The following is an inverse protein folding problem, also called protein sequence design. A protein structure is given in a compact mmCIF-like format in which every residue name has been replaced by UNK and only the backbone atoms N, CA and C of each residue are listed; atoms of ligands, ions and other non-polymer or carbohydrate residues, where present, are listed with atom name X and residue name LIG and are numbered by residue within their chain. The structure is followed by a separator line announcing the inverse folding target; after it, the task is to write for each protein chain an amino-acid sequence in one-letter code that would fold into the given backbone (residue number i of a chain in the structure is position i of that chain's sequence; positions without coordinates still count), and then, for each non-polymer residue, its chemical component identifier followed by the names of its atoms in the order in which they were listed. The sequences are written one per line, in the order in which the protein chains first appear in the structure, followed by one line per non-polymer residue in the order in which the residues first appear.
data_IF_233970717675
#
_entry.id   IF_233970717675
#
_cell.length_a   1.000
_cell.length_b   1.000
_cell.length_c   1.000
_cell.angle_alpha   90.00
_cell.angle_beta   90.00
_cell.angle_gamma   90.00
#
_symmetry.space_group_name_H-M   'P 1'
#
loop_
_entity.id
_entity.type
_entity.pdbx_description
1 polymer ?
#
# COMPACT_ATOMS: atom_id res chain seq x y z
N UNK A 1 26.36 4.11 -14.90
CA UNK A 1 25.28 4.36 -13.73
C UNK A 1 24.82 3.25 -13.39
N UNK A 2 24.44 2.96 -12.32
CA UNK A 2 23.94 1.18 -11.13
C UNK A 2 22.53 1.74 -11.91
N UNK A 3 22.06 0.35 -11.91
CA UNK A 3 20.69 -0.28 -11.94
C UNK A 3 20.36 -0.47 -10.84
N UNK A 4 18.70 0.09 -10.48
CA UNK A 4 18.28 0.07 -9.15
C UNK A 4 16.92 -0.89 -9.57
N UNK A 5 16.73 -2.04 -8.56
CA UNK A 5 15.88 -2.90 -9.18
C UNK A 5 14.78 -2.56 -7.93
N UNK A 6 13.68 -2.17 -8.08
CA UNK A 6 12.60 -1.21 -7.40
C UNK A 6 11.11 -2.69 -6.91
N UNK A 7 10.98 -2.74 -5.84
CA UNK A 7 10.40 -4.38 -5.39
C UNK A 7 9.01 -3.63 -4.08
N UNK A 8 7.77 -3.34 -4.70
CA UNK A 8 6.72 -3.35 -4.30
C UNK A 8 5.94 -4.41 -3.86
N UNK A 9 5.50 -4.59 -2.28
CA UNK A 9 4.48 -5.07 -2.19
C UNK A 9 3.41 -5.08 -1.65
N UNK A 10 1.95 -5.23 -2.29
CA UNK A 10 1.01 -5.31 -1.99
C UNK A 10 0.13 -5.82 -1.45
N UNK A 11 -0.38 -5.56 -0.30
CA UNK A 11 -0.92 -7.03 0.55
C UNK A 11 -1.98 -6.21 0.94
N UNK A 12 -3.10 -7.02 2.19
CA UNK A 12 -4.24 -6.81 2.52
C UNK A 12 -3.43 -6.80 4.05
N UNK A 13 -1.87 -7.04 3.72
CA UNK A 13 -1.71 -7.58 5.48
C UNK A 13 -1.30 -6.31 6.16
N UNK A 14 -2.25 -5.84 7.26
CA UNK A 14 -1.74 -4.81 8.07
C UNK A 14 -0.96 -5.71 9.04
N UNK A 15 -0.51 -6.53 8.41
CA UNK A 15 0.37 -7.60 9.80
C UNK A 15 1.80 -7.08 10.33
N UNK A 16 2.55 -6.70 11.78
CA UNK A 16 3.23 -6.38 12.20
C UNK A 16 4.69 -6.84 11.72
N UNK A 17 4.25 -8.74 10.81
CA UNK A 17 5.31 -9.09 10.41
C UNK A 17 5.64 -8.70 8.95
N UNK A 18 4.56 -8.70 8.29
CA UNK A 18 5.12 -7.67 6.99
C UNK A 18 5.43 -6.45 7.00
N UNK A 19 5.88 -5.89 8.31
CA UNK A 19 6.35 -4.48 8.04
C UNK A 19 7.82 -4.46 8.61
N UNK A 20 7.82 -5.53 9.24
CA UNK A 20 9.04 -5.99 9.84
C UNK A 20 9.77 -6.59 8.66
N UNK A 21 8.99 -7.37 7.77
CA UNK A 21 10.02 -7.76 7.20
C UNK A 21 10.30 -6.85 5.73
N UNK A 22 9.37 -6.42 5.07
CA UNK A 22 9.93 -5.30 4.16
C UNK A 22 11.21 -4.24 5.03
N UNK A 23 11.20 -3.92 6.46
CA UNK A 23 12.24 -3.45 6.89
C UNK A 23 13.35 -4.08 6.65
N UNK A 24 13.32 -5.93 7.16
CA UNK A 24 14.49 -6.51 7.03
C UNK A 24 15.62 -6.86 6.21
N UNK A 25 14.41 -6.82 4.87
CA UNK A 25 14.58 -7.38 3.51
C UNK A 25 15.18 -5.91 2.79
N UNK A 26 14.64 -4.74 2.82
CA UNK A 26 15.04 -3.25 2.38
C UNK A 26 16.45 -3.37 2.61
N UNK A 27 16.62 -3.55 4.27
CA UNK A 27 17.88 -3.08 4.78
C UNK A 27 19.31 -3.91 4.03
N UNK A 28 18.86 -5.54 3.95
CA UNK A 28 19.92 -6.45 3.26
C UNK A 28 19.91 -6.21 1.80
N UNK A 29 18.62 -5.88 1.04
CA UNK A 29 18.91 -5.40 -0.27
C UNK A 29 19.39 -4.35 -1.03
N UNK A 30 19.63 -3.43 0.03
CA UNK A 30 19.93 -2.01 -0.70
C UNK A 30 21.26 -1.90 -1.29
N UNK A 31 22.28 -2.54 -0.69
CA UNK A 31 23.92 -2.75 -0.96
C UNK A 31 23.69 -3.47 -2.06
N UNK A 32 23.11 -4.46 -3.01
CA UNK A 32 22.71 -4.82 -4.24
C UNK A 32 22.10 -3.44 -4.85
N UNK A 33 21.61 -2.20 -4.84
CA UNK A 33 21.12 -0.98 -5.10
C UNK A 33 19.29 -1.73 -5.66
N UNK A 34 18.62 -2.76 -4.81
CA UNK A 34 17.69 -2.76 -4.48
C UNK A 34 16.86 -1.96 -3.44
N UNK A 35 15.89 -1.32 -3.99
CA UNK A 35 14.77 -0.64 -3.21
C UNK A 35 13.53 -1.19 -2.59
N UNK A 36 12.71 -1.69 -1.56
CA UNK A 36 11.78 -2.20 -1.66
C UNK A 36 11.17 -1.59 -0.23
N UNK A 37 9.82 -1.70 -0.56
CA UNK A 37 8.74 -1.26 0.27
C UNK A 37 7.59 -2.07 -0.21
N UNK A 38 6.65 -1.19 1.09
CA UNK A 38 5.16 -2.24 1.11
C UNK A 38 3.98 -0.98 1.14
N UNK A 39 3.13 -1.43 -0.19
CA UNK A 39 1.39 -0.94 0.19
C UNK A 39 0.89 -1.51 1.10
N UNK A 40 0.35 -0.70 1.88
CA UNK A 40 -0.93 -1.14 2.84
C UNK A 40 -2.33 -0.70 2.36
N UNK A 41 -3.15 -1.41 1.49
CA UNK A 41 -3.94 -0.61 1.12
C UNK A 41 -5.56 -0.61 2.27
N UNK A 42 -6.22 0.13 2.25
CA UNK A 42 -7.46 -0.12 2.74
C UNK A 42 -8.33 -0.74 2.05
N UNK A 43 -9.98 -0.30 2.12
CA UNK A 43 -10.68 -0.60 1.35
C UNK A 43 -10.74 -0.30 0.44
N UNK A 44 -10.39 -0.86 -0.92
CA UNK A 44 -10.80 -0.70 -2.49
C UNK A 44 -11.63 -2.17 -2.92
N UNK A 45 -12.16 -1.92 -4.09
CA UNK A 45 -12.91 -2.97 -4.66
C UNK A 45 -12.03 -4.64 -4.68
N UNK A 46 -12.84 -4.95 -4.27
CA UNK A 46 -11.71 -6.36 -4.45
C UNK A 46 -12.85 -7.54 -4.15
N UNK A 47 -12.89 -8.63 -4.80
CA UNK A 47 -13.29 -9.96 -4.73
C UNK A 47 -13.60 -10.08 -3.36
N UNK A 48 -12.92 -10.11 -2.33
CA UNK A 48 -13.57 -9.58 -0.72
C UNK A 48 -14.01 -9.09 -0.52
N UNK A 49 -14.04 -7.62 -0.87
CA UNK A 49 -14.60 -6.29 -0.60
C UNK A 49 -15.59 -6.66 -1.34
N UNK A 50 -16.28 -7.72 -2.24
CA UNK A 50 -17.67 -7.73 -3.21
C UNK A 50 -18.90 -7.52 -1.83
N UNK A 51 -18.70 -8.63 -1.43
CA UNK A 51 -19.92 -8.82 -0.31
C UNK A 51 -20.15 -7.66 0.44
N UNK A 52 -19.19 -6.64 0.75
CA UNK A 52 -19.32 -5.19 1.59
C UNK A 52 -20.06 -4.18 0.65
N UNK A 53 -19.79 -4.26 -0.34
CA UNK A 53 -20.12 -3.64 -1.49
C UNK A 53 -21.54 -3.91 -2.40
N UNK A 54 -22.30 -4.97 -2.07
CA UNK A 54 -23.19 -5.14 -2.78
C UNK A 54 -24.90 -4.92 -2.03
N UNK A 55 -24.41 -4.30 -0.52
CA UNK A 55 -25.02 -3.94 0.01
C UNK A 55 -25.23 -2.30 0.72
N UNK A 56 -26.15 -2.02 0.14
CA UNK A 56 -26.15 -0.27 0.33
C UNK A 56 -25.83 -0.17 2.11
N UNK A 57 -26.26 -0.87 2.68
CA UNK A 57 -25.66 -0.77 4.57
C UNK A 57 -24.46 -0.41 4.99
N UNK A 58 -23.92 -1.68 4.30
CA UNK A 58 -22.80 -2.13 4.42
C UNK A 58 -21.76 -1.53 3.41
N UNK A 59 -22.10 -1.30 2.31
CA UNK A 59 -21.36 -0.39 1.72
C UNK A 59 -21.35 1.01 2.34
N UNK A 60 -21.84 1.20 2.87
CA UNK A 60 -22.12 3.05 3.46
C UNK A 60 -21.07 2.95 4.75
N UNK A 61 -21.36 1.95 5.43
CA UNK A 61 -20.86 1.49 7.05
C UNK A 61 -19.03 1.14 6.25
N UNK A 62 -18.67 1.01 5.45
CA UNK A 62 -17.51 0.79 4.76
C UNK A 62 -16.87 2.25 4.31
N UNK A 63 -17.85 3.03 3.97
CA UNK A 63 -17.43 4.50 2.84
C UNK A 63 -17.30 5.29 4.46
N UNK A 64 -17.92 5.01 5.68
CA UNK A 64 -17.98 5.49 6.63
C UNK A 64 -16.74 5.42 7.45
N UNK A 65 -16.27 4.44 7.08
CA UNK A 65 -15.05 3.60 8.24
C UNK A 65 -13.93 4.25 8.00
N UNK A 66 -13.65 5.01 7.00
CA UNK A 66 -12.44 5.85 6.54
C UNK A 66 -12.58 7.18 6.60
N UNK A 67 -11.66 8.06 7.12
CA UNK A 67 -11.48 10.09 7.23
C UNK A 67 -12.18 9.90 5.69
N UNK A 68 -11.32 9.50 4.57
CA UNK A 68 -11.28 10.36 3.61
C UNK A 68 -13.11 9.95 3.08
N UNK A 69 -14.37 8.95 3.91
CA UNK A 69 -15.31 9.12 3.61
C UNK A 69 -15.74 8.31 2.42
N UNK A 70 -14.58 7.40 1.64
CA UNK A 70 -14.90 6.99 0.14
C UNK A 70 -13.89 5.63 0.18
N UNK A 71 -14.39 4.81 -0.96
CA UNK A 71 -13.71 3.67 -1.15
C UNK A 71 -11.76 4.10 -2.32
N UNK A 72 -10.82 3.61 -2.24
CA UNK A 72 -10.05 3.33 -3.00
C UNK A 72 -10.23 3.22 -4.33
N UNK A 73 -9.64 3.70 -5.34
CA UNK A 73 -9.93 3.55 -7.07
C UNK A 73 -8.55 3.13 -7.20
N UNK A 74 -8.64 2.58 -8.86
CA UNK A 74 -7.29 2.24 -9.14
C UNK A 74 -6.58 2.92 -9.16
N UNK A 75 -6.61 4.13 -9.52
CA UNK A 75 -5.45 5.57 -9.48
C UNK A 75 -5.21 5.52 -8.13
N UNK A 76 -5.98 5.63 -7.03
CA UNK A 76 -4.88 5.28 -5.84
C UNK A 76 -4.40 4.54 -5.64
N UNK A 77 -4.01 3.37 -6.40
CA UNK A 77 -2.57 2.79 -5.99
C UNK A 77 -1.80 2.48 -6.94
N UNK A 78 -2.30 3.45 -8.27
CA UNK A 78 -1.49 3.63 -9.19
C UNK A 78 -0.43 4.32 -8.67
N UNK A 79 -0.94 6.00 -8.46
CA UNK A 79 -0.42 6.16 -7.80
C UNK A 79 1.00 5.96 -6.76
N UNK A 80 0.91 5.76 -6.15
CA UNK A 80 1.88 4.90 -5.19
C UNK A 80 2.72 3.66 -5.82
N UNK A 81 2.25 3.21 -6.72
CA UNK A 81 3.09 2.31 -7.37
C UNK A 81 4.19 2.83 -8.18
N UNK A 82 3.66 4.26 -9.34
CA UNK A 82 4.42 4.77 -10.26
C UNK A 82 5.46 5.64 -9.68
N UNK A 83 4.82 6.35 -7.99
CA UNK A 83 5.71 7.05 -7.29
C UNK A 83 6.86 6.14 -7.05
N UNK A 84 6.68 4.73 -6.10
CA UNK A 84 8.03 4.02 -5.60
C UNK A 84 8.79 3.55 -7.17
N UNK A 85 7.97 3.15 -7.32
CA UNK A 85 9.08 2.63 -9.11
C UNK A 85 10.11 3.72 -9.79
N UNK A 86 9.31 4.99 -9.83
CA UNK A 86 9.67 6.19 -10.67
C UNK A 86 11.10 7.32 -9.93
N UNK A 87 11.72 8.07 -10.54
CA UNK A 87 12.89 8.60 -9.61
C UNK A 87 12.38 9.56 -8.74
N UNK A 88 11.34 9.58 -8.57
CA UNK A 88 10.40 10.04 -7.10
C UNK A 88 11.05 9.21 -5.79
N UNK A 89 11.31 8.09 -6.01
CA UNK A 89 10.74 6.93 -5.37
C UNK A 89 12.43 6.31 -5.12
N UNK A 90 13.25 7.26 -5.64
CA UNK A 90 14.88 6.66 -5.93
C UNK A 90 16.08 7.17 -4.62
N UNK A 91 14.94 7.53 -3.11
CA UNK A 91 15.52 7.38 -2.25
C UNK A 91 14.93 7.05 -1.14
N UNK A 92 13.87 6.28 -1.07
CA UNK A 92 12.59 5.44 -0.48
C UNK A 92 12.86 4.17 -0.88
N UNK A 93 13.14 3.22 0.67
CA UNK A 93 13.63 2.51 0.79
C UNK A 93 12.74 1.93 2.32
N UNK A 94 12.46 0.67 2.32
CA UNK A 94 12.47 0.00 3.71
C UNK A 94 10.68 0.58 4.23
N UNK A 95 10.26 1.32 3.83
CA UNK A 95 9.24 2.26 3.89
C UNK A 95 7.45 1.49 3.97
N UNK A 96 6.59 1.34 4.33
CA UNK A 96 5.24 0.94 4.35
C UNK A 96 4.47 2.17 3.81
N UNK A 97 3.72 1.66 2.64
CA UNK A 97 3.01 3.60 2.65
C UNK A 97 1.39 3.16 2.67
N UNK A 98 0.61 3.50 3.99
CA UNK A 98 -0.73 2.99 3.89
C UNK A 98 -1.77 3.95 2.64
N UNK A 99 -2.20 3.36 2.02
CA UNK A 99 -2.96 4.15 0.84
C UNK A 99 -4.08 3.53 1.44
N UNK A 100 -4.89 4.21 2.52
CA UNK A 100 -6.46 3.96 3.18
C UNK A 100 -7.39 4.82 3.72
N UNK A 101 -7.19 5.95 2.97
CA UNK A 101 -8.23 6.79 2.93
C UNK A 101 -8.09 7.52 4.84
N UNK A 102 -7.25 7.13 5.07
CA UNK A 102 -6.33 7.68 7.12
C UNK A 102 -6.96 7.13 7.92
N UNK A 103 -7.34 5.43 7.26
CA UNK A 103 -7.58 4.60 8.90
C UNK A 103 -6.74 4.54 9.96
N UNK A 104 -5.24 4.62 9.06
CA UNK A 104 -4.25 4.09 10.23
C UNK A 104 -3.73 5.35 11.10
N UNK A 105 -4.33 6.49 10.88
CA UNK A 105 -4.53 7.54 11.81
C UNK A 105 -5.53 7.55 13.29
N UNK A 106 -6.59 6.45 12.55
CA UNK A 106 -7.28 6.48 14.00
C UNK A 106 -7.15 5.85 15.49
#
# INVERSE_FOLDING_TARGET
TEYEIRLSIVGSGMCIRDSMMTRHMAAHLVSEHILLNSIAPGPFPSKMMAYMLEDEERSEFVTSSNPRKRIGTAQDIAGAVIFLSSRAGAYTTGTVIPVDGGISTL
#
